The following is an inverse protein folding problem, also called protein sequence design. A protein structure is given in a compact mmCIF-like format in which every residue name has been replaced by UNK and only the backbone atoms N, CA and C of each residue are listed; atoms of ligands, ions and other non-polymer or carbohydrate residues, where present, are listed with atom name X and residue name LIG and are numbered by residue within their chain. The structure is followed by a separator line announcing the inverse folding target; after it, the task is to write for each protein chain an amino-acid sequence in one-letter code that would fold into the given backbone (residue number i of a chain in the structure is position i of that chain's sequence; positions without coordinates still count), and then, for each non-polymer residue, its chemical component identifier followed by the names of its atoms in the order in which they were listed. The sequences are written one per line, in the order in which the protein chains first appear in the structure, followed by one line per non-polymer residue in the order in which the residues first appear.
data_IF_185069820500
#
_entry.id   IF_185069820500
#
_cell.length_a   1.000
_cell.length_b   1.000
_cell.length_c   1.000
_cell.angle_alpha   90.00
_cell.angle_beta   90.00
_cell.angle_gamma   90.00
#
_symmetry.space_group_name_H-M   'P 1'
#
loop_
_entity.id
_entity.type
_entity.pdbx_description
1 polymer ?
#
# COMPACT_ATOMS: atom_id res chain seq x y z
N UNK A 1 -3.85 22.55 -4.11
CA UNK A 1 -2.52 21.73 -3.75
C UNK A 1 -1.73 20.99 -5.22
N UNK A 2 -1.00 20.96 -5.04
CA UNK A 2 -0.22 20.46 -6.50
C UNK A 2 0.00 18.87 -6.65
N UNK A 3 -0.49 18.41 -7.98
CA UNK A 3 -1.09 17.33 -8.68
C UNK A 3 0.07 16.56 -7.87
N UNK A 4 0.94 17.14 -8.05
CA UNK A 4 2.30 15.68 -7.98
C UNK A 4 2.30 15.42 -6.20
N UNK A 5 1.66 15.97 -5.71
CA UNK A 5 1.56 15.92 -4.12
C UNK A 5 0.51 15.38 -3.18
N UNK A 6 0.61 13.86 -2.48
CA UNK A 6 -0.34 13.22 -1.84
C UNK A 6 -0.80 14.31 -0.26
N UNK A 7 -2.01 14.28 -0.22
CA UNK A 7 -2.80 15.87 0.68
C UNK A 7 -2.90 14.95 2.12
N UNK A 8 -2.74 15.62 2.71
CA UNK A 8 -2.43 14.37 4.40
C UNK A 8 -4.31 15.08 4.35
N UNK A 9 -4.87 13.85 4.98
CA UNK A 9 -6.20 13.72 5.43
C UNK A 9 -6.19 13.22 6.92
N UNK A 10 -6.88 14.41 7.68
CA UNK A 10 -6.74 14.24 9.19
C UNK A 10 -7.20 13.10 9.47
N UNK A 11 -8.48 12.45 8.64
CA UNK A 11 -9.09 11.62 9.06
C UNK A 11 -8.89 9.92 8.70
N UNK A 12 -7.51 10.11 7.83
CA UNK A 12 -6.71 8.91 7.36
C UNK A 12 -5.71 8.38 8.46
N UNK A 13 -5.82 7.17 8.58
CA UNK A 13 -4.57 6.42 9.35
C UNK A 13 -3.56 6.91 8.67
N UNK A 14 -2.03 6.64 9.65
CA UNK A 14 -0.81 6.94 8.83
C UNK A 14 -0.21 6.28 7.65
N UNK A 15 -1.25 4.72 7.89
CA UNK A 15 -0.46 4.00 7.32
C UNK A 15 -1.27 3.70 5.91
N UNK A 16 -2.80 4.14 6.00
CA UNK A 16 -3.04 5.11 4.62
C UNK A 16 -2.58 5.86 3.62
N UNK A 17 -1.58 6.73 4.63
CA UNK A 17 -1.03 7.63 3.80
C UNK A 17 0.40 7.03 3.60
N UNK A 18 1.06 6.35 3.94
CA UNK A 18 1.96 5.62 3.87
C UNK A 18 1.82 4.70 2.12
N UNK A 19 0.78 3.61 2.13
CA UNK A 19 0.16 2.81 1.10
C UNK A 19 -0.40 3.92 -0.29
N UNK A 20 -0.62 4.92 0.34
CA UNK A 20 -0.77 5.87 -0.87
C UNK A 20 0.06 6.20 -1.70
N UNK A 21 1.22 6.67 -0.74
CA UNK A 21 2.12 7.49 -1.20
C UNK A 21 2.95 6.52 -1.84
N UNK A 22 3.56 5.02 -1.56
CA UNK A 22 4.12 3.98 -2.29
C UNK A 22 3.36 4.02 -3.21
N UNK A 23 2.10 3.58 -3.47
CA UNK A 23 1.83 3.68 -4.97
C UNK A 23 1.94 4.51 -5.78
N UNK A 24 2.05 6.24 -5.37
CA UNK A 24 2.08 7.16 -6.55
C UNK A 24 3.56 6.96 -6.62
N UNK A 25 4.27 6.90 -5.99
CA UNK A 25 5.52 6.66 -6.33
C UNK A 25 6.08 5.58 -7.48
N UNK A 26 5.30 4.54 -6.93
CA UNK A 26 5.23 3.35 -7.87
C UNK A 26 4.64 3.47 -8.97
N UNK A 27 3.86 4.09 -9.12
CA UNK A 27 2.99 4.78 -10.90
C UNK A 27 3.76 5.22 -11.33
N UNK A 28 4.41 6.38 -10.56
CA UNK A 28 5.13 7.31 -11.49
C UNK A 28 6.76 6.57 -12.03
N UNK A 29 6.98 5.78 -11.07
CA UNK A 29 8.36 4.78 -11.71
C UNK A 29 8.25 4.33 -12.96
N UNK A 30 6.95 3.40 -12.56
CA UNK A 30 6.52 2.85 -14.17
C UNK A 30 5.68 3.34 -14.67
N UNK A 31 5.48 4.69 -14.64
CA UNK A 31 4.81 5.23 -16.13
C UNK A 31 3.43 4.53 -16.05
N UNK A 32 2.58 4.23 -15.18
CA UNK A 32 1.75 3.72 -15.07
C UNK A 32 0.22 4.46 -14.31
N UNK A 33 -0.70 4.25 -14.37
CA UNK A 33 -1.90 4.48 -13.69
C UNK A 33 -1.52 4.41 -11.95
N UNK A 34 -1.79 5.08 -11.04
CA UNK A 34 -1.90 4.75 -9.97
C UNK A 34 -3.19 3.48 -9.07
N UNK A 35 -3.95 3.38 -10.12
CA UNK A 35 -4.97 2.29 -9.90
C UNK A 35 -4.06 0.81 -10.72
N UNK A 36 -3.05 0.81 -11.74
CA UNK A 36 -2.63 -0.45 -11.87
C UNK A 36 -1.45 -0.60 -10.63
N UNK A 37 -0.96 0.27 -10.08
CA UNK A 37 -0.51 -0.19 -9.12
C UNK A 37 -1.13 -1.56 -7.69
N UNK A 38 -2.48 -0.93 -7.69
CA UNK A 38 -3.44 -1.44 -6.37
C UNK A 38 -4.61 -0.46 -6.46
N UNK A 39 -5.49 -0.35 -6.60
CA UNK A 39 -6.91 0.08 -6.33
C UNK A 39 -7.12 0.29 -4.32
N UNK A 40 -7.84 1.15 -4.48
CA UNK A 40 -8.45 1.41 -3.21
C UNK A 40 -9.56 0.30 -2.92
N UNK A 41 -10.07 -0.32 -3.75
CA UNK A 41 -10.38 -1.79 -2.42
C UNK A 41 -9.11 -2.48 -1.79
N UNK A 42 -8.40 -2.67 -2.47
CA UNK A 42 -6.98 -3.19 -2.62
C UNK A 42 -6.45 -2.98 -1.69
N UNK A 43 -5.91 -1.52 -1.46
CA UNK A 43 -5.79 -0.67 -0.43
C UNK A 43 -6.43 -0.65 1.17
N UNK A 44 -7.74 -1.12 1.10
CA UNK A 44 -8.29 -1.04 2.17
C UNK A 44 -8.14 -2.48 2.82
N UNK A 45 -8.04 -3.40 1.86
CA UNK A 45 -8.19 -4.72 2.15
C UNK A 45 -6.40 -5.30 2.85
N UNK A 46 -5.34 -4.45 2.10
CA UNK A 46 -4.01 -4.58 2.84
C UNK A 46 -4.21 -4.02 4.46
N UNK A 47 -5.13 -2.91 4.65
CA UNK A 47 -4.88 -2.31 5.97
C UNK A 47 -5.74 -3.17 6.50
N UNK A 48 -6.92 -3.93 6.58
CA UNK A 48 -7.73 -4.72 7.51
C UNK A 48 -6.91 -6.02 7.55
N UNK A 49 -6.25 -6.67 6.70
CA UNK A 49 -5.44 -7.83 6.72
C UNK A 49 -3.85 -7.53 7.62
N UNK A 50 -3.61 -6.00 7.19
CA UNK A 50 -2.45 -6.46 8.11
C UNK A 50 -1.26 -7.03 7.93
N UNK A 51 -1.18 -7.85 6.50
CA UNK A 51 -0.37 -8.66 6.02
C UNK A 51 1.35 -8.59 6.36
N UNK A 52 2.06 -9.38 7.13
CA UNK A 52 3.04 -9.41 7.77
C UNK A 52 4.31 -9.83 6.51
N UNK A 53 4.52 -10.40 6.06
CA UNK A 53 4.85 -11.51 4.65
C UNK A 53 4.16 -11.17 3.64
N UNK A 54 4.68 -12.08 2.38
CA UNK A 54 4.28 -11.97 0.68
C UNK A 54 3.32 -12.92 1.00
N UNK A 55 3.28 -14.45 1.60
CA UNK A 55 2.06 -15.53 2.35
C UNK A 55 1.19 -14.76 2.82
N UNK A 56 1.14 -13.94 3.17
CA UNK A 56 -0.15 -13.34 3.80
C UNK A 56 -0.31 -12.13 2.87
N UNK A 57 -0.02 -11.29 2.01
CA UNK A 57 -0.36 -10.71 1.05
C UNK A 57 -0.51 -11.27 0.01
N UNK A 58 -0.35 -12.02 -0.48
CA UNK A 58 -1.24 -12.99 -1.56
C UNK A 58 -2.13 -13.59 -1.57
N UNK A 59 -3.07 -13.83 0.02
CA UNK A 59 -3.97 -13.70 0.53
C UNK A 59 -5.24 -12.82 0.42
N UNK A 60 -4.34 -11.60 -0.08
CA UNK A 60 -5.27 -10.35 0.28
C UNK A 60 -6.03 -10.18 -1.18
N UNK A 61 -7.38 -10.06 -1.20
CA UNK A 61 -8.10 -9.68 -2.29
C UNK A 61 -7.45 -8.48 -3.49
N UNK A 62 -7.19 -9.40 -4.63
CA UNK A 62 -6.86 -8.90 -5.77
C UNK A 62 -5.72 -8.80 -6.02
N UNK A 63 -4.80 -9.41 -5.28
CA UNK A 63 -3.24 -9.74 -5.14
C UNK A 63 -3.20 -11.15 -5.77
N UNK A 64 -2.44 -11.31 -6.63
CA UNK A 64 -2.51 -12.41 -7.25
C UNK A 64 -0.10 -12.04 -6.93
N UNK A 65 -0.01 -13.15 -7.81
CA UNK A 65 1.51 -13.19 -7.53
C UNK A 65 2.64 -12.23 -8.54
N UNK A 66 2.18 -12.05 -9.23
CA UNK A 66 2.86 -11.05 -9.97
C UNK A 66 2.63 -9.45 -9.83
N UNK A 67 1.54 -8.80 -8.61
CA UNK A 67 1.50 -7.91 -8.05
C UNK A 67 2.05 -8.06 -6.52
N UNK A 68 1.88 -9.28 -6.01
CA UNK A 68 3.00 -9.74 -4.94
C UNK A 68 4.81 -9.41 -5.17
N UNK A 69 4.78 -10.09 -6.33
CA UNK A 69 6.65 -9.95 -6.73
C UNK A 69 6.94 -8.66 -6.74
N UNK A 70 5.93 -7.74 -7.55
CA UNK A 70 6.94 -6.32 -7.97
C UNK A 70 6.70 -4.97 -6.74
N UNK A 71 5.62 -5.36 -6.12
CA UNK A 71 4.99 -4.02 -5.03
C UNK A 71 5.07 -4.61 -3.77
N UNK A 72 5.39 -6.28 -3.30
CA UNK A 72 5.08 -7.18 -2.30
C UNK A 72 5.82 -6.33 -1.10
N UNK A 73 7.08 -6.40 -1.48
CA UNK A 73 8.37 -5.84 -0.46
C UNK A 73 7.60 -5.01 0.29
N UNK A 74 7.80 -3.80 -0.72
CA UNK A 74 7.45 -2.69 -0.58
C UNK A 74 6.31 -2.52 0.69
N UNK A 75 4.84 -3.02 0.17
CA UNK A 75 4.18 -3.13 0.95
C UNK A 75 4.01 -3.95 2.31
N UNK A 76 5.14 -4.90 3.02
CA UNK A 76 4.76 -5.53 3.49
C UNK A 76 5.93 -4.77 4.51
N UNK A 77 7.17 -3.99 4.25
CA UNK A 77 7.42 -3.23 5.05
C UNK A 77 7.22 -2.02 5.89
N UNK A 78 5.88 -1.59 4.77
CA UNK A 78 5.57 -0.65 5.31
C UNK A 78 4.03 -0.92 6.43
N UNK A 79 3.84 -2.01 5.70
CA UNK A 79 2.88 -2.88 7.15
C UNK A 79 3.46 -2.63 8.22
N UNK A 80 4.55 -3.57 8.25
CA UNK A 80 5.71 -3.68 9.74
C UNK A 80 5.69 -2.35 10.08
N UNK A 81 6.33 -1.55 9.50
CA UNK A 81 6.26 -0.17 10.35
C UNK A 81 5.44 0.34 11.41
N UNK A 82 4.22 0.32 10.62
CA UNK A 82 2.99 0.71 11.21
C UNK A 82 2.22 -0.48 12.06
N UNK A 83 2.67 -1.36 11.99
CA UNK A 83 2.13 -2.94 13.04
C UNK A 83 2.78 -2.72 14.11
N UNK A 84 4.36 -2.44 14.26
CA UNK A 84 5.20 -2.22 15.22
C UNK A 84 4.48 -1.06 15.92
N UNK A 85 4.10 -0.03 14.98
CA UNK A 85 4.01 1.05 16.18
C UNK A 85 2.18 1.04 17.15
N UNK A 86 1.70 0.03 16.46
CA UNK A 86 0.04 0.23 16.85
C UNK A 86 0.25 -1.27 18.17
N UNK A 87 1.47 -1.80 18.18
CA UNK A 87 1.54 -2.53 19.38
C UNK A 87 2.39 -1.84 20.07
N UNK A 88 2.40 -1.00 20.54
CA UNK A 88 3.18 0.04 21.61
C UNK A 88 2.34 0.15 22.68
#
# INVERSE_FOLDING_TARGET
ARPDRVEIDMTEKPIDQALKQYRYETSKAEGVKAYYVYNNLQLEAIIEAMPRNLDELRKVSGFGEVKCEKYGDGIVEIVGRYKDKIHR
#
